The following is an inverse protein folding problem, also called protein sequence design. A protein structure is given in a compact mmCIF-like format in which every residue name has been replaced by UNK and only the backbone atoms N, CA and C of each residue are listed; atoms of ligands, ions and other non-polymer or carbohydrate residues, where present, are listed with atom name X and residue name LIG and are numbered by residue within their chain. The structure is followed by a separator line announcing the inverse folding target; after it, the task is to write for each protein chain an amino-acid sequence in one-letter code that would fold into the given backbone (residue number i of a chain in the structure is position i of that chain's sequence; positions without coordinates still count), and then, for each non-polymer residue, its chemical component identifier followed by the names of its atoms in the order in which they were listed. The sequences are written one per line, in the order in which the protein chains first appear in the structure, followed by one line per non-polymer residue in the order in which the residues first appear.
data_IF_665319671702
#
_entry.id   IF_665319671702
#
_cell.length_a   1.000
_cell.length_b   1.000
_cell.length_c   1.000
_cell.angle_alpha   90.00
_cell.angle_beta   90.00
_cell.angle_gamma   90.00
#
_symmetry.space_group_name_H-M   'P 1'
#
loop_
_entity.id
_entity.type
_entity.pdbx_description
1 polymer ?
#
# COMPACT_ATOMS: atom_id res chain seq x y z
N UNK A 1 -14.73 12.27 -0.85
CA UNK A 1 -13.27 12.00 -1.39
C UNK A 1 -12.94 10.54 -0.90
N UNK A 2 -12.34 9.80 -2.00
CA UNK A 2 -11.92 8.30 -1.85
C UNK A 2 -11.67 7.60 -0.44
N UNK A 3 -11.48 8.97 0.74
CA UNK A 3 -10.91 8.99 1.89
C UNK A 3 -11.09 9.61 3.22
N UNK A 4 -12.89 9.52 2.87
CA UNK A 4 -13.65 10.46 3.79
C UNK A 4 -14.26 10.10 5.39
N UNK A 5 -13.69 8.82 5.37
CA UNK A 5 -13.66 8.34 6.79
C UNK A 5 -12.29 8.02 7.36
N UNK A 6 -12.32 7.66 8.77
CA UNK A 6 -11.10 7.03 9.13
C UNK A 6 -10.60 5.53 8.90
N UNK A 7 -9.43 5.62 8.29
CA UNK A 7 -8.78 4.22 8.18
C UNK A 7 -8.62 3.48 9.29
N UNK A 8 -8.80 2.06 9.51
CA UNK A 8 -9.06 1.30 10.76
C UNK A 8 -7.97 0.18 10.51
N UNK A 9 -6.68 0.06 10.65
CA UNK A 9 -6.17 -1.24 10.21
C UNK A 9 -5.87 -2.02 11.71
N UNK A 10 -6.17 -3.46 11.56
CA UNK A 10 -5.89 -4.14 12.58
C UNK A 10 -5.21 -5.63 12.77
N UNK A 11 -4.82 -6.05 13.70
CA UNK A 11 -4.17 -7.47 13.86
C UNK A 11 -2.92 -7.22 13.52
N UNK A 12 -1.83 -8.39 12.51
CA UNK A 12 -0.66 -8.37 12.40
C UNK A 12 -0.11 -6.97 12.14
N UNK A 13 -0.56 -6.80 11.15
CA UNK A 13 -0.48 -5.02 10.19
C UNK A 13 -0.63 -4.11 10.96
N UNK A 14 -1.20 -3.71 12.01
CA UNK A 14 -1.48 -2.93 13.27
C UNK A 14 0.10 -2.69 13.54
N UNK A 15 0.35 -3.46 14.37
CA UNK A 15 1.88 -4.01 15.01
C UNK A 15 2.97 -4.03 14.54
N UNK A 16 2.83 -4.40 12.88
CA UNK A 16 3.95 -4.17 11.90
C UNK A 16 4.52 -2.56 11.73
N UNK A 17 2.92 -1.53 11.35
CA UNK A 17 3.09 -0.58 11.15
C UNK A 17 3.25 0.50 12.53
N UNK A 18 2.95 -0.13 13.75
CA UNK A 18 3.56 0.47 14.89
C UNK A 18 5.10 -0.08 15.16
N UNK A 19 5.92 -0.90 14.85
CA UNK A 19 7.21 -1.11 14.81
C UNK A 19 7.99 -0.28 13.85
N UNK A 20 7.37 -0.31 12.64
CA UNK A 20 8.25 0.41 11.98
C UNK A 20 8.50 2.27 12.21
N UNK A 21 7.05 2.37 12.73
CA UNK A 21 6.53 4.25 13.26
C UNK A 21 8.24 3.74 14.30
N UNK A 22 7.77 3.02 15.31
CA UNK A 22 9.11 3.22 16.80
C UNK A 22 10.55 3.41 16.81
N UNK A 23 10.37 2.37 15.88
CA UNK A 23 11.88 2.35 14.62
C UNK A 23 12.12 3.55 14.16
N UNK A 24 11.43 4.50 13.65
CA UNK A 24 11.80 5.72 13.05
C UNK A 24 12.16 5.74 11.80
N UNK A 25 11.43 4.71 11.05
CA UNK A 25 11.76 4.35 10.13
C UNK A 25 10.50 5.60 8.98
N UNK A 26 9.43 5.20 9.46
CA UNK A 26 8.40 6.34 9.35
C UNK A 26 7.56 7.52 10.36
N UNK A 27 7.65 8.95 10.14
CA UNK A 27 7.07 9.81 11.23
C UNK A 27 5.52 9.39 11.03
N UNK A 28 4.76 9.08 10.40
CA UNK A 28 3.70 8.96 10.87
C UNK A 28 2.82 7.66 10.25
N UNK A 29 1.82 6.61 11.18
CA UNK A 29 1.48 6.15 10.09
C UNK A 29 0.47 5.89 9.16
N UNK A 30 0.26 6.78 7.98
CA UNK A 30 -0.56 7.47 7.10
C UNK A 30 1.06 7.50 6.14
N UNK A 31 1.93 7.92 6.58
CA UNK A 31 3.21 7.43 5.92
C UNK A 31 3.71 6.13 5.43
N UNK A 32 3.14 5.12 6.64
CA UNK A 32 3.39 3.69 6.25
C UNK A 32 2.23 3.42 5.04
N UNK A 33 0.97 3.32 5.39
CA UNK A 33 -0.03 3.20 4.52
C UNK A 33 0.03 3.59 3.01
N UNK A 34 0.61 5.00 2.63
CA UNK A 34 0.75 5.04 0.90
C UNK A 34 1.96 4.82 0.82
N UNK A 35 3.09 4.62 1.69
CA UNK A 35 3.86 3.95 0.61
C UNK A 35 4.10 2.50 0.81
N UNK A 36 3.18 1.44 1.66
CA UNK A 36 2.99 0.35 1.81
C UNK A 36 2.00 -0.01 0.53
N UNK A 37 0.97 0.97 0.31
CA UNK A 37 0.35 0.72 -1.14
C UNK A 37 1.19 0.27 -2.59
N UNK A 38 2.49 1.27 -2.54
CA UNK A 38 2.96 1.05 -3.61
C UNK A 38 3.98 0.13 -3.47
N UNK A 39 4.94 -0.78 -2.18
CA UNK A 39 5.60 -1.73 -2.21
C UNK A 39 4.38 -2.56 -2.42
N UNK A 40 3.77 -3.10 -1.56
CA UNK A 40 2.60 -4.20 -2.10
C UNK A 40 2.42 -4.33 -3.64
N UNK A 41 2.20 -3.68 -4.54
CA UNK A 41 2.12 -3.77 -5.61
C UNK A 41 3.28 -3.68 -6.43
N UNK A 42 4.30 -3.20 -6.29
CA UNK A 42 5.41 -3.57 -6.81
C UNK A 42 6.14 -5.32 -6.94
N UNK A 43 5.70 -5.81 -5.28
CA UNK A 43 6.40 -7.01 -4.94
C UNK A 43 5.19 -7.89 -5.56
N UNK A 44 3.72 -7.46 -6.04
CA UNK A 44 2.88 -7.85 -6.28
C UNK A 44 2.13 -8.65 -5.20
N UNK A 45 2.20 -8.04 -4.09
CA UNK A 45 1.98 -8.75 -2.67
C UNK A 45 0.55 -8.17 -2.35
N UNK A 46 -0.42 -9.07 -2.15
CA UNK A 46 -1.94 -8.72 -1.73
C UNK A 46 -1.85 -9.43 -0.15
N UNK A 47 -2.81 -8.51 0.70
CA UNK A 47 -2.98 -9.63 2.29
C UNK A 47 -4.20 -9.41 2.78
N UNK A 48 -5.03 -9.96 3.49
CA UNK A 48 -6.34 -9.91 4.11
C UNK A 48 -5.71 -9.62 5.48
N UNK A 49 -6.64 -8.52 5.88
CA UNK A 49 -7.16 -7.90 7.59
C UNK A 49 -6.67 -9.61 8.17
N UNK A 50 -5.93 -9.61 9.02
CA UNK A 50 -5.70 -10.59 10.24
C UNK A 50 -6.57 -10.50 11.31
N UNK A 51 -7.72 -11.90 11.03
CA UNK A 51 -8.00 -12.02 12.79
C UNK A 51 -7.52 -13.18 13.31
N UNK A 52 -6.84 -13.40 13.45
CA UNK A 52 -5.95 -14.21 14.76
C UNK A 52 -6.09 -14.06 16.41
N UNK A 53 -6.14 -14.67 17.11
CA UNK A 53 -6.55 -14.52 18.05
C UNK A 53 -5.16 -13.75 18.60
N UNK A 54 -4.27 -14.11 18.50
CA UNK A 54 -2.38 -13.12 18.27
C UNK A 54 -2.56 -11.45 18.58
N UNK A 55 -2.96 -11.25 17.44
CA UNK A 55 -3.19 -9.44 17.46
C UNK A 55 -4.14 -8.96 17.65
N UNK A 56 -5.34 -9.51 17.86
CA UNK A 56 -6.96 -9.12 18.53
C UNK A 56 -6.93 -7.57 19.06
N UNK A 57 -6.27 -7.29 19.79
CA UNK A 57 -6.44 -6.01 20.34
C UNK A 57 -5.32 -5.15 19.84
N UNK A 58 -4.57 -4.95 18.93
CA UNK A 58 -3.84 -4.39 17.99
C UNK A 58 -4.51 -3.76 16.75
N UNK A 59 -4.82 -2.32 17.12
CA UNK A 59 -5.69 -0.92 16.43
C UNK A 59 -5.07 -0.24 15.91
N UNK A 60 -4.86 0.22 14.61
CA UNK A 60 -4.19 1.32 14.27
C UNK A 60 -5.36 2.54 13.39
N UNK A 61 -5.58 3.76 14.32
CA UNK A 61 -6.40 4.46 13.09
C UNK A 61 -5.48 5.56 12.89
N UNK A 62 -5.83 6.10 11.44
CA UNK A 62 -5.34 6.94 10.20
C UNK A 62 -6.94 7.88 10.76
N UNK A 63 -6.40 9.58 11.24
CA UNK A 63 -7.72 9.71 10.95
C UNK A 63 -8.01 11.08 9.94
N UNK A 64 -9.28 10.90 9.41
CA UNK A 64 -10.19 11.28 8.46
C UNK A 64 -9.29 13.18 8.28
N UNK A 65 -8.86 14.02 8.77
CA UNK A 65 -7.87 15.01 8.80
C UNK A 65 -6.94 14.46 8.30
N UNK A 66 -6.17 13.79 8.34
CA UNK A 66 -4.96 13.33 7.93
C UNK A 66 -5.09 12.88 6.18
N UNK A 67 -5.85 12.17 6.42
CA UNK A 67 -6.23 11.32 4.95
C UNK A 67 -6.96 12.70 3.58
N UNK A 68 -7.33 13.90 4.34
CA UNK A 68 -7.95 14.94 3.55
C UNK A 68 -6.64 15.58 3.07
N UNK A 69 -5.62 15.67 4.18
CA UNK A 69 -4.49 16.35 3.77
C UNK A 69 -3.98 16.17 3.09
N UNK A 70 -3.70 14.56 2.24
CA UNK A 70 -2.78 13.72 1.52
C UNK A 70 -3.70 12.90 0.46
N UNK A 71 -4.95 13.48 0.35
CA UNK A 71 -6.32 13.18 -0.46
C UNK A 71 -5.55 12.84 -1.92
N UNK A 72 -4.69 13.82 -2.53
CA UNK A 72 -4.01 13.96 -4.35
C UNK A 72 -3.57 13.09 -4.13
N UNK A 73 -2.14 13.04 -3.18
CA UNK A 73 -1.21 11.57 -3.06
C UNK A 73 -1.68 10.08 -3.25
N UNK A 74 -2.98 10.27 -2.47
CA UNK A 74 -3.68 8.53 -1.93
C UNK A 74 -4.33 8.56 -3.06
N UNK A 75 -5.38 9.42 -4.25
CA UNK A 75 -6.20 9.22 -5.18
C UNK A 75 -5.37 9.47 -6.48
N UNK A 76 -3.96 9.86 -6.71
CA UNK A 76 -2.95 9.38 -7.60
C UNK A 76 -2.76 7.64 -7.34
N UNK A 77 -2.49 6.94 -6.08
CA UNK A 77 -1.58 6.16 -6.14
C UNK A 77 -2.64 4.73 -6.24
N UNK A 78 -3.92 5.26 -6.06
CA UNK A 78 -4.63 4.29 -5.55
C UNK A 78 -5.19 4.45 -7.04
N UNK A 79 -5.44 5.64 -8.16
CA UNK A 79 -5.54 5.45 -9.64
C UNK A 79 -4.65 4.82 -10.55
N UNK A 80 -3.43 5.17 -9.93
CA UNK A 80 -2.27 4.62 -10.93
C UNK A 80 -2.52 2.96 -10.67
N UNK A 81 -2.49 2.30 -9.19
CA UNK A 81 -2.76 0.81 -8.78
C UNK A 81 -3.74 0.51 -9.26
N UNK A 82 -4.98 1.10 -10.21
CA UNK A 82 -6.12 0.26 -10.30
C UNK A 82 -5.93 0.30 -12.17
N UNK A 83 -5.20 1.18 -12.23
CA UNK A 83 -4.84 0.95 -14.00
C UNK A 83 -3.85 0.13 -14.17
N UNK A 84 -2.62 -0.25 -13.50
CA UNK A 84 -2.05 -1.19 -13.44
C UNK A 84 -2.45 -2.48 -13.24
N UNK A 85 -3.45 -2.87 -12.38
CA UNK A 85 -3.73 -3.77 -11.85
C UNK A 85 -4.64 -4.52 -13.08
N UNK A 86 -3.65 -5.55 -13.77
CA UNK A 86 -4.09 -6.37 -14.71
C UNK A 86 -4.53 -7.77 -14.12
N UNK A 87 -5.77 -8.10 -13.64
CA UNK A 87 -7.10 -8.95 -13.12
C UNK A 87 -6.62 -9.91 -14.42
N UNK A 88 -6.68 -11.15 -14.09
CA UNK A 88 -6.68 -12.06 -14.98
C UNK A 88 -8.26 -11.63 -15.72
N UNK A 89 -8.21 -11.84 -17.05
CA UNK A 89 -9.12 -11.16 -17.95
C UNK A 89 -9.66 -9.95 -18.11
N UNK A 90 -8.93 -8.76 -17.55
CA UNK A 90 -9.36 -6.94 -17.48
C UNK A 90 -8.53 -6.81 -18.49
N UNK A 91 -9.94 -5.84 -19.45
CA UNK A 91 -9.56 -5.30 -20.06
C UNK A 91 -8.88 -4.25 -20.29
N UNK A 92 -8.09 -3.60 -20.71
CA UNK A 92 -7.43 -1.55 -20.78
C UNK A 92 -8.91 -0.70 -20.40
N UNK A 93 -9.67 -1.38 -21.26
CA UNK A 93 -11.22 -0.46 -20.53
C UNK A 93 -11.74 -0.42 -19.24
N UNK A 94 -11.80 -1.69 -18.92
CA UNK A 94 -12.20 -2.22 -17.26
C UNK A 94 -10.79 -1.38 -16.50
N UNK A 95 -10.04 -1.42 -16.47
CA UNK A 95 -8.88 -0.72 -15.79
C UNK A 95 -8.89 0.86 -15.58
N UNK A 96 -9.18 1.50 -16.90
CA UNK A 96 -9.77 2.99 -16.82
C UNK A 96 -10.79 3.00 -16.09
N UNK A 97 -11.79 2.19 -16.14
CA UNK A 97 -13.18 2.56 -15.95
C UNK A 97 -12.54 1.76 -14.22
N UNK A 98 -11.92 1.24 -13.73
CA UNK A 98 -11.27 1.41 -12.09
C UNK A 98 -10.62 2.33 -11.53
N UNK A 99 -10.03 2.79 -11.99
CA UNK A 99 -9.74 3.83 -11.61
C UNK A 99 -9.53 5.69 -11.87
N UNK A 100 -10.68 5.76 -12.85
CA UNK A 100 -11.17 7.43 -13.40
C UNK A 100 -13.01 7.02 -13.09
N UNK A 101 -13.69 6.07 -13.45
CA UNK A 101 -14.96 6.43 -13.11
C UNK A 101 -15.46 5.70 -12.03
N UNK A 102 -15.31 4.47 -11.61
CA UNK A 102 -15.38 3.85 -10.08
C UNK A 102 -14.49 4.38 -8.86
N UNK A 103 -14.01 5.72 -9.27
CA UNK A 103 -13.39 5.79 -7.97
C UNK A 103 -14.29 7.34 -7.50
N UNK A 104 -15.11 7.85 -8.13
CA UNK A 104 -16.12 8.86 -7.99
C UNK A 104 -17.12 8.85 -6.74
N UNK A 105 -17.31 8.85 -5.74
CA UNK A 105 -18.13 8.71 -4.43
C UNK A 105 -19.80 9.14 -4.97
N UNK A 106 -20.00 9.54 -6.64
CA UNK A 106 -21.38 9.18 -7.31
C UNK A 106 -21.67 8.10 -7.04
N UNK A 107 -20.88 7.02 -7.35
CA UNK A 107 -20.95 5.71 -7.34
C UNK A 107 -20.98 4.64 -5.91
N UNK A 108 -21.70 4.89 -5.21
CA UNK A 108 -21.83 3.88 -3.97
C UNK A 108 -22.12 2.46 -4.15
N UNK A 109 -21.72 2.04 -5.44
CA UNK A 109 -21.70 0.48 -6.22
C UNK A 109 -20.77 -0.25 -5.10
N UNK A 110 -21.12 -1.38 -5.28
CA UNK A 110 -20.38 -2.33 -5.74
C UNK A 110 -18.86 -2.54 -5.33
N UNK A 111 -18.34 -1.77 -7.02
CA UNK A 111 -17.45 -2.18 -7.69
C UNK A 111 -16.29 -0.91 -7.08
N UNK A 112 -16.48 0.25 -6.70
CA UNK A 112 -16.03 1.15 -5.44
C UNK A 112 -15.22 0.54 -4.54
N UNK A 113 -16.60 -0.58 -3.80
CA UNK A 113 -16.10 -1.33 -2.47
C UNK A 113 -15.28 -2.10 -3.13
N UNK A 114 -14.87 -2.87 -4.02
CA UNK A 114 -14.18 -4.50 -4.48
C UNK A 114 -13.03 -3.43 -4.83
N UNK A 115 -13.19 -2.30 -5.57
CA UNK A 115 -11.52 -1.58 -6.02
C UNK A 115 -10.37 -1.08 -4.83
N UNK A 116 -11.47 -0.56 -4.05
CA UNK A 116 -10.97 -0.28 -2.80
C UNK A 116 -9.92 -1.77 -1.62
N UNK A 117 -11.27 -2.80 -1.74
CA UNK A 117 -10.64 -3.71 -1.11
C UNK A 117 -9.36 -4.36 -2.05
N UNK A 118 -9.09 -4.42 -3.07
CA UNK A 118 -8.13 -4.42 -3.70
C UNK A 118 -7.05 -3.55 -3.25
N UNK A 119 -6.78 -2.48 -3.60
CA UNK A 119 -5.68 -1.61 -2.82
C UNK A 119 -5.55 -1.76 -0.93
N UNK A 120 -6.66 -1.76 -0.92
CA UNK A 120 -6.25 -2.11 0.76
C UNK A 120 -5.69 -3.55 1.10
N UNK A 121 -6.05 -4.72 -0.11
CA UNK A 121 -5.28 -5.64 -0.13
C UNK A 121 -3.31 -5.48 -0.52
N UNK A 122 -3.08 -4.46 -1.15
CA UNK A 122 -2.04 -4.06 -1.63
C UNK A 122 -1.55 -3.42 -0.68
N UNK A 123 -1.78 -2.50 0.33
CA UNK A 123 -1.08 -2.19 1.33
C UNK A 123 -0.83 -2.92 2.29
N UNK A 124 -1.71 -3.79 2.90
CA UNK A 124 -1.11 -4.85 3.74
C UNK A 124 -0.28 -5.64 3.38
N UNK A 125 -0.22 -6.23 2.23
CA UNK A 125 0.68 -6.82 1.73
C UNK A 125 2.48 -5.74 1.73
N UNK A 126 2.67 -4.42 1.13
CA UNK A 126 3.18 -4.06 1.45
C UNK A 126 3.84 -3.44 3.16
N UNK A 127 3.00 -3.70 3.83
CA UNK A 127 2.99 -3.69 5.36
C UNK A 127 4.04 -4.91 5.94
N UNK A 128 3.74 -5.73 4.89
CA UNK A 128 4.23 -7.08 5.43
C UNK A 128 5.99 -7.04 5.16
N UNK A 129 5.62 -6.83 3.59
CA UNK A 129 7.03 -6.79 2.87
C UNK A 129 8.09 -5.36 3.36
N UNK A 130 7.40 -4.53 3.67
CA UNK A 130 8.19 -3.96 4.88
C UNK A 130 9.17 -4.11 6.21
N UNK A 131 7.49 -5.13 6.75
CA UNK A 131 8.34 -5.51 8.11
C UNK A 131 9.30 -6.90 7.76
N UNK A 132 8.93 -7.30 6.79
CA UNK A 132 10.19 -9.18 6.74
C UNK A 132 11.53 -8.21 6.18
N UNK A 133 11.57 -7.40 5.12
CA UNK A 133 12.81 -6.43 4.58
C UNK A 133 13.16 -6.43 5.86
N UNK A 134 12.68 -5.06 6.47
CA UNK A 134 13.56 -3.97 7.89
C UNK A 134 13.59 -4.61 8.64
N UNK A 135 12.61 -5.03 9.64
CA UNK A 135 12.48 -5.55 10.90
C UNK A 135 12.65 -6.63 11.56
N UNK A 136 11.83 -7.59 10.29
CA UNK A 136 12.14 -8.90 10.87
C UNK A 136 13.53 -9.85 10.91
N UNK A 137 14.43 -9.25 9.96
CA UNK A 137 15.70 -9.56 9.48
C UNK A 137 16.91 -9.36 10.26
N UNK A 138 16.04 -8.09 11.63
CA UNK A 138 17.67 -7.16 12.34
C UNK A 138 17.32 -7.63 13.71
N UNK A 139 18.59 -7.94 14.41
CA UNK A 139 18.31 -7.66 15.74
C UNK A 139 19.14 -6.55 16.58
N UNK A 140 19.74 -5.37 15.68
CA UNK A 140 20.12 -4.66 16.17
C UNK A 140 19.73 -3.20 15.79
N UNK A 141 20.17 -2.28 16.19
CA UNK A 141 19.67 -0.59 15.28
C UNK A 141 20.28 -0.61 13.88
N UNK A 142 21.87 -1.08 14.03
CA UNK A 142 22.88 -1.06 12.62
C UNK A 142 22.14 -2.05 11.70
N UNK A 143 21.67 -3.52 12.12
CA UNK A 143 21.36 -4.75 11.15
C UNK A 143 20.03 -3.47 10.39
N UNK A 144 19.01 -3.10 11.36
CA UNK A 144 18.01 -2.59 10.43
C UNK A 144 17.95 -1.23 10.02
N UNK A 145 19.15 -0.38 9.89
CA UNK A 145 19.63 0.83 9.11
C UNK A 145 19.99 0.17 7.55
N UNK A 146 20.65 -1.11 8.28
CA UNK A 146 21.58 -1.76 6.88
C UNK A 146 20.41 -2.22 6.01
N UNK A 147 19.41 -3.02 6.64
CA UNK A 147 18.42 -3.60 5.65
C UNK A 147 17.48 -2.55 5.10
N UNK A 148 16.62 -1.41 5.82
CA UNK A 148 16.53 -0.08 5.09
C UNK A 148 17.09 0.20 4.06
N UNK A 149 18.42 0.38 4.20
CA UNK A 149 19.41 1.09 3.22
C UNK A 149 19.46 -0.48 1.94
N UNK A 150 19.43 -1.49 2.21
CA UNK A 150 19.22 -3.01 0.84
C UNK A 150 17.99 -2.65 0.43
N UNK A 151 17.19 -2.99 1.35
CA UNK A 151 15.37 -2.39 0.43
C UNK A 151 15.59 -1.23 -0.28
N UNK A 152 16.06 -0.03 0.28
CA UNK A 152 15.77 1.28 -0.91
C UNK A 152 16.48 0.65 -2.12
N UNK A 153 17.91 0.28 -2.10
CA UNK A 153 18.71 -0.16 -3.05
C UNK A 153 18.42 -0.95 -4.11
N UNK A 154 17.71 -1.78 -4.05
CA UNK A 154 16.55 -3.09 -4.35
C UNK A 154 15.98 -2.25 -4.99
N UNK A 155 14.88 -1.01 -4.58
CA UNK A 155 13.76 -0.33 -5.32
C UNK A 155 14.64 0.83 -6.59
N UNK A 156 15.33 1.38 -5.88
CA UNK A 156 16.39 2.31 -6.99
C UNK A 156 17.16 1.30 -8.43
N UNK A 157 17.70 -0.17 -7.88
CA UNK A 157 18.16 -0.71 -8.82
C UNK A 157 17.14 -1.14 -9.92
N UNK A 158 15.92 -1.50 -9.59
CA UNK A 158 14.61 -2.03 -10.51
C UNK A 158 14.46 -1.04 -11.09
N UNK A 159 14.14 0.48 -10.96
CA UNK A 159 14.24 1.28 -12.03
C UNK A 159 15.11 1.80 -12.85
N UNK A 160 16.30 1.70 -12.85
CA UNK A 160 17.01 2.21 -14.08
C UNK A 160 17.22 1.46 -15.10
N UNK A 161 16.93 0.39 -15.07
CA UNK A 161 16.67 -1.14 -16.01
C UNK A 161 15.61 -1.05 -16.68
N UNK A 162 14.63 0.07 -17.02
CA UNK A 162 13.11 -0.49 -18.11
C UNK A 162 12.94 1.68 -18.41
N UNK A 163 12.98 1.88 -19.19
CA UNK A 163 12.10 3.16 -19.73
C UNK A 163 11.02 2.99 -19.60
N UNK A 164 10.03 4.60 -19.94
CA UNK A 164 8.40 4.32 -19.59
C UNK A 164 8.17 3.94 -20.94
N UNK A 165 9.15 3.88 -22.47
CA UNK A 165 8.61 2.99 -23.20
C UNK A 165 8.54 1.99 -23.53
N UNK A 166 9.62 1.27 -22.56
CA UNK A 166 9.54 -0.62 -22.34
C UNK A 166 8.47 -0.52 -22.08
N UNK A 167 7.94 -0.06 -20.97
CA UNK A 167 7.17 -0.46 -20.29
C UNK A 167 5.58 -0.27 -20.45
N UNK A 168 5.65 1.04 -21.77
CA UNK A 168 4.53 1.10 -23.04
C UNK A 168 4.39 0.13 -23.58
N UNK A 169 5.46 -0.55 -23.98
CA UNK A 169 5.23 -1.36 -25.57
C UNK A 169 4.50 -2.99 -24.98
N UNK A 170 4.78 -3.22 -23.51
CA UNK A 170 4.36 -4.32 -23.13
C UNK A 170 2.81 -4.63 -22.88
N UNK A 171 1.78 -3.22 -22.70
CA UNK A 171 0.39 -2.99 -22.35
C UNK A 171 -0.71 -3.14 -23.71
#
# INVERSE_FOLDING_TARGET
MLFDKNIIITGKHSAYMDLLRDKGFFSRHLDIYINSAIVGFQYNRKSLSDKSETYKDKRTQIHTEQLVKESSILEFIYRLIMLLDNQKDSTLEDRINRAFRDDSLNDVSEKHSENTKVFISYVLGGVEVLYEKIIEKGATEQDLMKNAYEFMKEQNLSFINRSADDILNEL
#
